data_IF_412262236182
#
_entry.id   IF_412262236182
#
_cell.length_a   1.000
_cell.length_b   1.000
_cell.length_c   1.000
_cell.angle_alpha   90.00
_cell.angle_beta   90.00
_cell.angle_gamma   90.00
#
_symmetry.space_group_name_H-M   'P 1'
#
loop_
_entity.id
_entity.type
_entity.pdbx_description
1 polymer ?
#
# COMPACT_ATOMS: atom_id res chain seq x y z
N UNK A 1 -14.95 22.61 -15.43
CA UNK A 1 -15.13 20.81 -15.44
C UNK A 1 -14.26 19.99 -16.59
N UNK A 2 -13.43 18.91 -16.17
CA UNK A 2 -12.62 18.21 -17.03
C UNK A 2 -13.61 17.76 -18.32
N UNK A 3 -13.45 17.93 -19.45
CA UNK A 3 -13.96 17.01 -20.53
C UNK A 3 -13.48 16.06 -20.50
N UNK A 4 -14.52 14.42 -20.17
CA UNK A 4 -14.31 13.19 -20.03
C UNK A 4 -14.74 12.78 -21.49
N UNK A 5 -15.15 13.19 -22.75
CA UNK A 5 -15.69 12.63 -23.47
C UNK A 5 -14.84 12.42 -24.59
N UNK A 6 -13.54 12.06 -24.48
CA UNK A 6 -12.56 11.78 -25.39
C UNK A 6 -11.38 10.13 -24.60
N UNK A 7 -11.90 10.18 -23.49
CA UNK A 7 -11.09 9.38 -22.78
C UNK A 7 -11.65 7.87 -22.84
N UNK A 8 -10.90 7.04 -23.42
CA UNK A 8 -10.96 5.62 -23.93
C UNK A 8 -10.33 4.60 -22.73
N UNK A 9 -9.19 5.09 -22.48
CA UNK A 9 -8.65 3.87 -21.46
C UNK A 9 -8.00 4.80 -20.41
N UNK A 10 -7.79 3.35 -19.28
CA UNK A 10 -7.82 4.45 -17.63
C UNK A 10 -6.14 5.15 -17.51
N UNK A 11 -5.82 4.74 -18.40
CA UNK A 11 -3.93 5.62 -17.99
C UNK A 11 -4.28 6.92 -19.03
N UNK A 12 -5.37 7.15 -19.70
CA UNK A 12 -5.91 8.43 -20.33
C UNK A 12 -6.90 9.02 -19.38
N UNK A 13 -7.37 8.15 -18.65
CA UNK A 13 -8.09 8.85 -17.40
C UNK A 13 -7.28 9.49 -16.03
N UNK A 14 -6.19 8.97 -15.84
CA UNK A 14 -5.23 9.03 -14.89
C UNK A 14 -4.51 10.16 -15.29
N UNK A 15 -4.17 10.73 -16.72
CA UNK A 15 -3.26 11.70 -17.52
C UNK A 15 -4.08 12.47 -17.29
N UNK A 16 -5.28 12.58 -17.65
CA UNK A 16 -6.34 14.03 -17.36
C UNK A 16 -6.39 14.47 -16.02
N UNK A 17 -6.63 13.56 -15.00
CA UNK A 17 -7.01 13.78 -13.85
C UNK A 17 -5.71 14.32 -12.82
N UNK A 18 -4.46 13.43 -12.99
CA UNK A 18 -3.37 13.51 -12.60
C UNK A 18 -2.28 13.38 -13.08
N UNK A 19 -1.96 14.30 -14.53
CA UNK A 19 -1.14 14.85 -15.45
C UNK A 19 -0.17 13.63 -15.71
N UNK A 20 0.78 14.13 -16.85
CA UNK A 20 1.90 13.21 -17.37
C UNK A 20 2.70 12.33 -16.48
N UNK A 21 3.29 11.14 -17.14
CA UNK A 21 4.13 10.62 -15.66
C UNK A 21 5.21 11.47 -15.45
N UNK A 22 5.56 11.27 -14.50
CA UNK A 22 6.75 12.56 -14.44
C UNK A 22 6.45 14.00 -13.85
N UNK A 23 4.97 14.17 -13.81
CA UNK A 23 4.38 15.50 -12.96
C UNK A 23 4.23 15.40 -11.62
N UNK A 24 4.44 16.18 -10.89
CA UNK A 24 4.04 16.19 -9.17
C UNK A 24 3.44 15.13 -9.00
N UNK A 25 2.01 16.02 -9.65
CA UNK A 25 0.33 15.32 -9.48
C UNK A 25 0.45 13.91 -9.75
N UNK A 26 1.09 13.62 -10.56
CA UNK A 26 1.45 11.96 -11.12
C UNK A 26 2.09 11.15 -10.01
N UNK A 27 2.95 12.42 -9.86
CA UNK A 27 3.90 10.68 -8.75
C UNK A 27 3.23 11.15 -7.12
N UNK A 28 2.53 11.87 -6.70
CA UNK A 28 1.99 11.68 -5.47
C UNK A 28 0.15 10.41 -5.60
N UNK A 29 -0.17 10.50 -6.91
CA UNK A 29 -1.22 9.39 -7.03
C UNK A 29 -0.17 8.00 -7.14
N UNK A 30 0.68 8.09 -7.64
CA UNK A 30 1.58 6.55 -8.05
C UNK A 30 1.88 5.98 -6.45
N UNK A 31 2.29 7.40 -5.64
CA UNK A 31 2.68 7.22 -4.16
C UNK A 31 1.58 6.52 -3.24
N UNK A 32 0.51 7.52 -3.42
CA UNK A 32 -0.65 6.95 -2.43
C UNK A 32 -1.24 5.55 -3.29
N UNK A 33 -1.32 5.73 -4.49
CA UNK A 33 -1.35 3.86 -4.92
C UNK A 33 -0.80 2.42 -4.54
N UNK A 34 0.60 2.91 -4.94
CA UNK A 34 1.37 2.15 -4.38
C UNK A 34 1.12 1.61 -2.29
N UNK A 35 1.00 2.99 -1.82
CA UNK A 35 0.67 2.80 -0.58
C UNK A 35 -0.32 2.06 0.06
N UNK A 36 -1.61 1.99 -1.20
CA UNK A 36 -3.13 1.40 -0.88
C UNK A 36 -2.88 0.02 -1.22
N UNK A 37 -1.82 -0.62 -2.30
CA UNK A 37 -1.59 -1.72 -2.49
C UNK A 37 -0.99 -2.29 -1.38
N UNK A 38 0.11 -2.08 -0.84
CA UNK A 38 0.71 -2.56 0.26
C UNK A 38 -0.39 -2.41 1.78
N UNK A 39 -0.85 -1.93 1.74
CA UNK A 39 -1.86 -1.77 2.91
C UNK A 39 -3.13 -3.16 2.59
N UNK A 40 -3.26 -3.44 1.58
CA UNK A 40 -4.44 -4.12 0.83
C UNK A 40 -3.52 -5.20 1.40
N UNK A 41 -2.50 -5.39 0.63
CA UNK A 41 -1.38 -6.86 0.73
C UNK A 41 -1.34 -7.25 2.21
N UNK A 42 -1.22 -6.17 3.11
CA UNK A 42 -0.74 -7.04 4.36
C UNK A 42 -1.92 -7.03 5.15
N UNK A 43 -2.94 -6.35 5.27
CA UNK A 43 -4.33 -6.97 5.56
C UNK A 43 -5.02 -8.34 4.92
N UNK A 44 -5.06 -8.80 3.72
CA UNK A 44 -5.13 -10.15 3.08
C UNK A 44 -3.96 -11.00 3.88
N UNK A 45 -2.73 -10.90 4.03
CA UNK A 45 -1.76 -11.77 4.25
C UNK A 45 -2.32 -12.04 5.74
N UNK A 46 -2.54 -11.21 6.68
CA UNK A 46 -3.06 -11.21 7.73
C UNK A 46 -4.25 -12.12 7.66
N UNK A 47 -5.13 -11.69 7.26
CA UNK A 47 -6.64 -12.59 7.52
C UNK A 47 -6.09 -14.37 6.55
N UNK A 48 -5.30 -14.18 6.02
CA UNK A 48 -5.04 -15.72 4.98
C UNK A 48 -4.18 -16.45 6.64
N UNK A 49 -3.39 -15.62 7.20
CA UNK A 49 -2.99 -16.23 8.55
C UNK A 49 -3.61 -16.23 9.63
N UNK A 50 -4.86 -16.38 9.74
CA UNK A 50 -5.72 -15.95 10.48
C UNK A 50 -5.60 -15.03 12.17
N UNK A 51 -4.85 -14.27 11.41
CA UNK A 51 -4.68 -13.09 12.82
C UNK A 51 -5.59 -12.05 13.14
N UNK A 52 -5.88 -11.82 14.14
CA UNK A 52 -6.47 -10.17 14.66
C UNK A 52 -5.18 -9.34 14.43
N UNK A 53 -5.09 -7.83 14.38
CA UNK A 53 -4.54 -6.84 14.13
C UNK A 53 -3.82 -7.10 15.80
N UNK A 54 -4.31 -7.22 16.75
CA UNK A 54 -3.06 -7.25 17.88
C UNK A 54 -2.09 -8.53 17.38
N UNK A 55 -2.75 -9.35 17.37
CA UNK A 55 -1.94 -10.94 17.28
C UNK A 55 -0.87 -10.89 16.34
N UNK A 56 -1.14 -10.02 14.59
CA UNK A 56 -0.19 -9.16 14.38
C UNK A 56 0.98 -8.25 15.16
N UNK A 57 0.66 -7.67 15.76
CA UNK A 57 1.46 -6.56 16.27
C UNK A 57 2.00 -7.35 17.39
N UNK A 58 1.57 -7.95 18.08
CA UNK A 58 2.16 -8.62 18.85
C UNK A 58 3.90 -9.89 18.35
N UNK A 59 3.45 -10.42 17.61
CA UNK A 59 4.55 -11.11 16.39
C UNK A 59 5.67 -10.11 15.81
N UNK A 60 4.91 -8.90 15.26
CA UNK A 60 5.86 -8.26 14.34
C UNK A 60 6.58 -7.00 15.95
N UNK A 61 6.34 -7.25 16.97
CA UNK A 61 6.82 -6.19 17.88
C UNK A 61 6.05 -4.78 17.85
N UNK A 62 5.41 -4.87 17.17
CA UNK A 62 4.96 -3.27 17.18
C UNK A 62 3.48 -2.88 18.29
N UNK A 63 2.42 -1.96 17.92
CA UNK A 63 1.45 -1.63 18.16
C UNK A 63 0.57 -2.30 17.48
N UNK A 64 -0.73 -2.68 17.79
CA UNK A 64 -1.94 -2.76 17.44
C UNK A 64 -2.37 -1.72 16.34
N UNK A 65 -2.20 -0.33 17.13
CA UNK A 65 -3.00 1.11 16.54
C UNK A 65 -2.28 1.32 14.79
N UNK A 66 -0.67 1.01 15.19
CA UNK A 66 0.49 1.09 14.12
C UNK A 66 -0.44 0.34 12.98
N UNK A 67 -0.47 -1.30 13.06
CA UNK A 67 -1.00 -2.48 12.28
C UNK A 67 -1.93 -1.71 11.36
N UNK A 68 -3.29 -0.68 12.49
CA UNK A 68 -4.33 -0.49 12.08
C UNK A 68 -4.55 0.54 11.03
N UNK A 69 -3.71 1.56 11.15
CA UNK A 69 -3.41 2.41 10.61
C UNK A 69 -2.53 2.01 8.93
N UNK A 70 -1.70 1.46 9.39
CA UNK A 70 -1.34 0.73 7.55
C UNK A 70 -2.19 -0.17 6.72
N UNK A 71 -3.14 -0.96 7.70
CA UNK A 71 -4.18 -1.61 6.96
C UNK A 71 -5.33 -0.92 6.04
N UNK A 72 -5.35 0.48 6.65
CA UNK A 72 -6.05 1.82 6.11
C UNK A 72 -5.53 2.61 4.99
N UNK A 73 -4.03 2.41 4.86
CA UNK A 73 -3.56 3.55 4.19
C UNK A 73 -3.18 4.54 4.79
N UNK A 74 -3.08 4.62 6.31
CA UNK A 74 -2.68 5.95 6.74
C UNK A 74 -1.37 5.56 7.35
N UNK A 75 -0.84 6.94 7.36
CA UNK A 75 0.95 6.97 7.50
C UNK A 75 1.67 6.55 6.50
N UNK A 76 2.91 6.69 7.27
CA UNK A 76 3.98 6.39 6.27
C UNK A 76 4.84 4.67 6.93
N UNK A 77 5.54 3.92 6.69
CA UNK A 77 6.11 2.94 6.65
C UNK A 77 7.56 2.66 6.24
N UNK A 78 8.46 2.42 7.57
CA UNK A 78 9.28 2.33 6.63
C UNK A 78 9.78 0.67 6.23
N UNK A 79 10.18 0.58 5.22
CA UNK A 79 10.93 -0.54 4.73
C UNK A 79 11.30 -1.16 5.68
N UNK A 80 12.02 -1.56 6.97
CA UNK A 80 12.44 -2.40 7.63
C UNK A 80 11.53 -2.44 8.66
N UNK A 81 10.42 -1.98 9.00
CA UNK A 81 9.13 -2.31 9.83
C UNK A 81 8.12 -3.50 9.00
N UNK A 82 8.29 -2.82 7.06
CA UNK A 82 7.11 -4.01 6.50
C UNK A 82 7.74 -5.62 6.51
N UNK A 83 9.17 -5.18 6.27
CA UNK A 83 9.81 -6.82 5.92
C UNK A 83 9.55 -7.52 7.55
N UNK A 84 10.09 -6.47 8.41
CA UNK A 84 10.12 -7.16 10.16
C UNK A 84 8.30 -7.66 9.98
N UNK A 85 7.07 -7.17 9.92
CA UNK A 85 5.83 -7.10 10.44
C UNK A 85 5.85 -8.70 8.87
N UNK A 86 5.84 -8.56 7.80
CA UNK A 86 5.75 -9.90 6.84
C UNK A 86 6.61 -11.21 7.29
N UNK A 87 7.74 -11.23 7.55
CA UNK A 87 8.81 -12.06 8.46
C UNK A 87 8.48 -12.51 9.21
N UNK A 88 8.41 -11.68 10.47
CA UNK A 88 8.31 -11.99 11.62
C UNK A 88 7.06 -12.55 12.31
N UNK A 89 5.69 -11.14 11.69
CA UNK A 89 4.84 -11.39 12.15
C UNK A 89 3.67 -12.32 10.85
N UNK A 90 3.93 -12.75 9.90
CA UNK A 90 3.20 -13.69 8.92
C UNK A 90 4.30 -14.63 8.50
N UNK A 91 5.44 -14.73 8.55
CA UNK A 91 6.10 -15.81 8.22
C UNK A 91 6.68 -16.17 6.93
N UNK A 92 6.46 -14.95 6.04
CA UNK A 92 6.29 -14.53 5.16
C UNK A 92 8.00 -14.12 4.22
N UNK A 93 8.34 -14.06 3.28
CA UNK A 93 9.08 -13.69 2.44
C UNK A 93 9.01 -12.53 1.59
N UNK A 94 9.72 -11.22 1.71
CA UNK A 94 9.56 -10.34 1.26
C UNK A 94 10.48 -10.74 -0.85
N UNK A 95 9.97 -10.47 -1.54
CA UNK A 95 11.11 -10.14 -2.93
C UNK A 95 10.70 -8.54 -2.96
N UNK A 96 11.83 -7.73 -3.80
CA UNK A 96 12.06 -6.64 -4.30
C UNK A 96 12.37 -6.83 -5.98
N UNK A 97 11.70 -6.71 -6.54
CA UNK A 97 12.00 -6.47 -8.20
C UNK A 97 12.20 -5.04 -8.62
N UNK A 98 13.06 -4.61 -9.13
CA UNK A 98 12.96 -2.91 -9.79
C UNK A 98 12.18 -3.16 -11.08
N UNK A 99 11.66 -2.51 -11.89
CA UNK A 99 10.82 -2.71 -12.90
C UNK A 99 11.77 -1.38 -13.57
#
# INVERSE_FOLDING_TARGET
MKDYSKVKTFDELIELEHGKIGSESRNKYEENAQMFIISEMLKEARKEANLTQEQLAEKAGTKKSYISKLENGKGNIQLSTLIRIFEQGLNKRIGLTFL
#
